data_IF_189861599582
#
_entry.id   IF_189861599582
#
_cell.length_a   1.000
_cell.length_b   1.000
_cell.length_c   1.000
_cell.angle_alpha   90.00
_cell.angle_beta   90.00
_cell.angle_gamma   90.00
#
_symmetry.space_group_name_H-M   'P 1'
#
loop_
_entity.id
_entity.type
_entity.pdbx_description
1 polymer ?
#
# COMPACT_ATOMS: atom_id res chain seq x y z
N UNK A 1 -54.22 -11.28 13.10
CA UNK A 1 -54.35 -12.65 12.86
C UNK A 1 -53.06 -13.36 12.92
N UNK A 2 -52.26 -14.59 13.75
CA UNK A 2 -51.03 -14.87 13.84
C UNK A 2 -50.59 -15.43 12.72
N UNK A 3 -49.59 -15.12 12.24
CA UNK A 3 -48.67 -16.25 13.37
C UNK A 3 -46.66 -15.59 12.68
N UNK A 4 -46.46 -16.49 14.02
CA UNK A 4 -44.84 -16.43 14.24
C UNK A 4 -44.05 -16.94 13.35
N UNK A 5 -42.70 -17.07 12.92
CA UNK A 5 -41.76 -18.26 13.60
C UNK A 5 -40.49 -16.76 13.77
N UNK A 6 -39.66 -17.15 14.42
CA UNK A 6 -38.25 -17.05 15.04
C UNK A 6 -37.70 -18.37 14.63
N UNK A 7 -36.18 -18.04 14.04
CA UNK A 7 -35.49 -19.03 13.70
C UNK A 7 -33.58 -18.60 14.29
N UNK A 8 -33.54 -19.89 15.49
CA UNK A 8 -32.18 -19.84 16.64
C UNK A 8 -31.25 -20.55 15.84
N UNK A 9 -30.26 -20.52 15.33
CA UNK A 9 -29.12 -21.28 15.00
C UNK A 9 -27.57 -20.63 14.41
N UNK A 10 -26.61 -20.13 15.12
CA UNK A 10 -26.13 -21.68 15.64
C UNK A 10 -24.45 -21.84 15.53
N UNK A 11 -23.80 -21.53 16.85
CA UNK A 11 -22.47 -21.46 16.84
C UNK A 11 -21.76 -22.76 16.06
N UNK A 12 -21.00 -22.52 15.45
CA UNK A 12 -20.13 -23.63 14.68
C UNK A 12 -18.60 -23.06 14.59
N UNK A 13 -17.78 -23.05 15.52
CA UNK A 13 -16.22 -22.85 15.61
C UNK A 13 -15.40 -23.90 15.23
N UNK A 14 -14.90 -24.24 14.41
CA UNK A 14 -14.07 -25.36 13.42
C UNK A 14 -12.82 -24.44 13.73
N UNK A 15 -12.00 -25.13 14.27
CA UNK A 15 -10.88 -25.69 14.83
C UNK A 15 -10.23 -26.42 13.88
N UNK A 16 -9.79 -26.51 12.95
CA UNK A 16 -8.92 -27.27 12.32
C UNK A 16 -7.37 -27.47 12.76
N UNK A 17 -6.58 -27.81 13.49
CA UNK A 17 -5.15 -27.98 13.82
C UNK A 17 -4.60 -28.48 13.08
N UNK A 18 -3.77 -28.27 11.94
CA UNK A 18 -2.81 -29.01 11.24
C UNK A 18 -1.37 -29.29 12.10
N UNK A 19 -0.99 -30.43 12.40
CA UNK A 19 0.25 -30.97 13.12
C UNK A 19 0.85 -32.19 11.84
N UNK A 20 2.00 -31.39 11.65
CA UNK A 20 2.76 -31.59 10.23
C UNK A 20 4.11 -32.54 11.50
N UNK A 21 4.24 -34.18 11.42
CA UNK A 21 5.19 -34.74 12.08
C UNK A 21 6.15 -35.10 11.29
N UNK A 22 7.17 -34.97 12.14
CA UNK A 22 8.80 -34.73 11.56
C UNK A 22 8.83 -36.44 11.24
N UNK A 23 9.48 -37.00 10.10
CA UNK A 23 9.94 -38.16 9.73
C UNK A 23 11.27 -37.99 9.33
N UNK A 24 11.97 -38.82 10.39
CA UNK A 24 13.97 -39.06 10.17
C UNK A 24 14.15 -39.68 8.77
N UNK A 25 15.08 -39.38 8.52
CA UNK A 25 15.28 -40.61 7.17
C UNK A 25 17.09 -41.33 8.07
N UNK A 26 17.15 -42.19 8.85
CA UNK A 26 18.11 -42.74 8.79
C UNK A 26 18.96 -43.87 7.50
N UNK A 27 19.72 -43.76 6.80
CA UNK A 27 20.63 -44.66 6.27
C UNK A 27 21.96 -43.97 5.65
N UNK A 28 22.94 -44.28 5.92
CA UNK A 28 23.28 -45.50 6.60
C UNK A 28 25.15 -45.90 5.73
N UNK A 29 25.73 -45.91 6.75
CA UNK A 29 27.22 -47.42 7.04
C UNK A 29 28.46 -46.44 6.53
N UNK A 30 29.41 -47.08 7.58
CA UNK A 30 30.68 -47.36 8.13
C UNK A 30 31.62 -47.37 6.77
N UNK A 31 32.59 -46.60 7.11
CA UNK A 31 34.01 -47.67 7.41
C UNK A 31 35.15 -46.43 7.97
N UNK A 32 36.00 -47.47 9.14
CA UNK A 32 37.32 -47.00 9.57
C UNK A 32 38.11 -46.85 8.76
N UNK A 33 38.89 -46.81 8.57
CA UNK A 33 40.42 -46.60 9.09
C UNK A 33 41.35 -45.65 8.65
N UNK A 34 42.10 -44.76 10.08
CA UNK A 34 43.70 -44.29 10.72
C UNK A 34 44.22 -43.76 9.59
N UNK A 35 45.44 -42.74 9.77
CA UNK A 35 45.56 -41.67 9.02
C UNK A 35 46.69 -41.45 8.00
N UNK A 36 46.84 -40.13 7.51
CA UNK A 36 48.25 -39.81 7.17
C UNK A 36 48.13 -38.13 6.99
N UNK A 37 49.23 -37.47 7.73
CA UNK A 37 49.47 -36.36 7.70
C UNK A 37 50.00 -35.90 6.24
N UNK A 38 49.12 -35.45 5.49
CA UNK A 38 50.16 -34.09 4.53
C UNK A 38 49.88 -32.94 5.17
N UNK A 39 50.86 -32.14 5.15
CA UNK A 39 50.81 -30.65 5.16
C UNK A 39 50.08 -30.04 3.95
N UNK A 40 49.58 -29.55 3.98
CA UNK A 40 49.04 -28.36 2.80
C UNK A 40 48.71 -26.86 3.37
N UNK A 41 49.39 -25.64 3.05
CA UNK A 41 49.00 -24.83 3.47
C UNK A 41 47.52 -23.95 3.89
N UNK A 42 47.08 -23.38 4.30
CA UNK A 42 45.70 -22.29 4.57
C UNK A 42 46.24 -21.16 3.52
N UNK A 43 45.59 -21.45 2.49
CA UNK A 43 45.31 -20.80 1.15
C UNK A 43 44.03 -19.97 1.88
N UNK A 44 44.54 -19.69 2.60
CA UNK A 44 42.96 -17.79 2.45
C UNK A 44 42.25 -17.10 1.12
N UNK A 45 41.30 -18.14 0.85
CA UNK A 45 40.88 -17.72 -0.56
C UNK A 45 39.84 -17.02 0.68
N UNK A 46 40.39 -15.88 0.74
CA UNK A 46 39.61 -14.33 0.83
C UNK A 46 38.49 -14.12 -0.30
N UNK A 47 36.79 -15.18 -0.31
CA UNK A 47 36.20 -15.25 -0.84
C UNK A 47 35.65 -13.69 -0.41
N UNK A 48 36.15 -12.78 -0.86
CA UNK A 48 35.18 -11.43 -0.50
C UNK A 48 33.74 -11.53 -1.17
N UNK A 49 32.98 -11.91 -0.11
CA UNK A 49 31.44 -11.75 -0.32
C UNK A 49 31.51 -10.76 -0.17
N UNK A 50 31.05 -9.63 -1.60
CA UNK A 50 30.45 -8.34 -1.92
C UNK A 50 29.03 -8.97 -1.24
N UNK A 51 29.08 -8.34 0.17
CA UNK A 51 27.81 -7.99 1.09
C UNK A 51 26.82 -6.63 0.33
N UNK A 52 26.78 -6.84 -1.30
CA UNK A 52 25.97 -5.90 -2.11
C UNK A 52 25.00 -5.32 -0.66
N UNK A 53 25.52 -3.84 -0.34
CA UNK A 53 24.53 -3.55 0.69
C UNK A 53 22.59 -4.25 0.29
N UNK A 54 21.75 -4.28 1.89
CA UNK A 54 20.28 -4.76 1.27
C UNK A 54 19.88 -3.54 0.66
N UNK A 55 19.17 -3.85 -0.78
CA UNK A 55 18.53 -3.11 -1.26
C UNK A 55 16.91 -2.38 -0.39
N UNK A 56 16.95 -0.75 -0.40
CA UNK A 56 16.05 -0.45 0.48
C UNK A 56 14.65 -0.86 0.43
N UNK A 57 13.54 -1.55 1.40
CA UNK A 57 12.86 -2.24 0.90
C UNK A 57 11.67 -1.36 0.58
N UNK A 58 10.57 -1.69 -0.47
CA UNK A 58 9.51 -0.99 -0.82
C UNK A 58 8.26 -1.01 0.52
N UNK A 59 7.51 -0.06 0.24
CA UNK A 59 6.85 0.44 1.18
C UNK A 59 5.55 -0.21 1.46
N UNK A 60 5.07 -1.09 1.68
CA UNK A 60 3.87 -1.47 1.68
C UNK A 60 2.67 -0.89 1.96
N UNK A 61 1.27 -1.37 1.32
CA UNK A 61 0.14 -0.63 1.58
C UNK A 61 -0.32 -0.82 3.19
N UNK A 62 -0.22 -1.88 3.99
CA UNK A 62 -0.06 -1.88 5.24
C UNK A 62 0.57 -1.62 6.60
N UNK A 63 1.69 -0.70 5.84
CA UNK A 63 2.54 0.11 6.82
C UNK A 63 2.31 1.56 6.34
N UNK A 64 2.00 2.05 5.83
CA UNK A 64 1.32 3.57 5.32
C UNK A 64 -0.10 3.76 5.93
N UNK A 65 0.09 4.67 6.44
CA UNK A 65 -1.64 5.74 6.78
C UNK A 65 -1.84 6.77 5.66
N UNK A 66 -2.84 5.71 4.98
CA UNK A 66 -3.47 6.91 4.30
C UNK A 66 -4.22 7.79 4.68
N UNK A 67 -4.40 9.23 4.08
CA UNK A 67 -5.67 9.85 4.10
C UNK A 67 -5.62 10.85 2.50
N UNK A 68 -6.85 10.36 2.15
CA UNK A 68 -7.90 11.29 1.39
C UNK A 68 -8.52 12.82 1.89
N UNK A 69 -7.97 13.77 1.34
CA UNK A 69 -8.63 15.04 1.39
C UNK A 69 -9.66 16.31 0.17
N UNK A 70 -10.39 16.04 0.68
CA UNK A 70 -11.11 17.18 -0.65
C UNK A 70 -10.62 18.54 -0.37
N UNK A 71 -10.19 18.89 -1.43
CA UNK A 71 -9.50 20.30 -1.53
C UNK A 71 -10.64 21.81 -1.22
N UNK A 72 -11.01 23.08 -1.64
CA UNK A 72 -12.20 24.34 -1.43
C UNK A 72 -11.87 24.19 -3.32
N UNK A 73 -13.19 23.81 -3.40
CA UNK A 73 -13.23 24.07 -5.13
C UNK A 73 -12.90 25.95 -5.32
N UNK A 74 -12.56 26.48 -4.29
CA UNK A 74 -12.04 27.87 -4.83
C UNK A 74 -10.68 27.87 -4.85
N UNK A 75 -9.90 27.21 -4.79
CA UNK A 75 -8.82 27.19 -4.94
C UNK A 75 -8.40 27.40 -6.51
N UNK A 76 -7.74 28.51 -6.79
CA UNK A 76 -7.19 28.58 -8.25
C UNK A 76 -5.95 27.47 -8.77
N UNK A 77 -5.86 26.31 -8.25
CA UNK A 77 -5.59 25.68 -8.57
C UNK A 77 -6.43 24.43 -9.29
N UNK A 78 -5.81 23.48 -9.90
CA UNK A 78 -6.46 22.40 -10.86
C UNK A 78 -6.98 21.37 -9.69
N UNK A 79 -6.41 21.31 -8.19
CA UNK A 79 -6.32 20.01 -7.28
C UNK A 79 -7.93 20.04 -6.72
N UNK A 80 -8.61 18.93 -6.97
CA UNK A 80 -9.71 19.07 -6.24
C UNK A 80 -9.78 17.85 -4.87
N UNK A 81 -8.30 17.10 -5.10
CA UNK A 81 -8.28 16.05 -3.51
C UNK A 81 -6.90 16.41 -3.48
N UNK A 82 -6.04 15.85 -2.10
CA UNK A 82 -4.99 15.26 -1.87
C UNK A 82 -5.13 14.22 -1.33
N UNK A 83 -4.19 13.11 -1.85
CA UNK A 83 -4.22 11.68 -1.25
C UNK A 83 -2.96 12.19 -0.74
N UNK A 84 -2.79 11.31 0.56
CA UNK A 84 -0.94 11.60 1.46
C UNK A 84 -1.37 10.02 2.24
N UNK A 85 0.10 9.74 2.14
CA UNK A 85 0.86 8.25 2.50
C UNK A 85 1.72 8.48 3.16
N UNK A 86 1.63 7.85 4.51
CA UNK A 86 2.63 8.55 5.85
C UNK A 86 3.14 7.02 6.06
N UNK A 87 4.00 6.87 6.46
CA UNK A 87 5.56 5.65 7.30
C UNK A 87 5.00 5.87 8.46
N UNK A 88 3.73 4.55 8.45
CA UNK A 88 3.50 4.80 10.15
C UNK A 88 4.03 3.20 10.65
N UNK A 89 4.76 2.65 9.42
CA UNK A 89 5.96 1.45 10.01
C UNK A 89 6.88 1.74 10.64
N UNK A 90 7.93 0.50 11.53
CA UNK A 90 8.86 0.95 12.27
C UNK A 90 10.24 1.09 11.42
N UNK A 91 10.08 0.63 9.97
CA UNK A 91 11.16 0.65 9.35
C UNK A 91 11.40 1.73 8.24
N UNK A 92 12.20 2.25 7.78
CA UNK A 92 12.45 3.16 6.76
C UNK A 92 12.18 2.11 5.23
N UNK A 93 11.23 2.93 4.35
CA UNK A 93 10.66 2.44 3.26
C UNK A 93 10.83 2.88 1.64
N UNK A 94 11.25 2.31 1.11
CA UNK A 94 11.19 3.27 -0.80
C UNK A 94 9.72 3.37 -1.19
N UNK A 95 8.93 4.58 -1.03
CA UNK A 95 7.85 5.09 -2.38
C UNK A 95 8.09 5.11 -3.56
N UNK A 96 8.20 4.21 -4.47
CA UNK A 96 8.77 4.73 -5.74
C UNK A 96 8.17 4.19 -7.28
N UNK A 97 6.46 5.36 -7.37
CA UNK A 97 5.79 5.40 -8.07
C UNK A 97 4.91 6.10 -7.96
N UNK A 98 3.59 6.20 -8.91
CA UNK A 98 2.10 6.49 -8.52
C UNK A 98 1.31 5.45 -7.36
N UNK A 99 0.67 5.77 -6.52
CA UNK A 99 0.14 4.54 -6.15
C UNK A 99 -0.98 4.08 -6.68
N UNK A 100 -1.77 3.19 -6.67
CA UNK A 100 -2.93 2.88 -7.37
C UNK A 100 -3.89 3.97 -6.62
N UNK A 101 -4.97 4.20 -7.40
CA UNK A 101 -6.02 4.96 -6.56
C UNK A 101 -7.44 4.39 -7.66
N UNK A 102 -8.59 3.72 -6.97
CA UNK A 102 -9.80 3.45 -7.84
C UNK A 102 -10.61 4.43 -6.42
N UNK A 103 -11.85 4.63 -7.49
CA UNK A 103 -13.11 4.82 -7.09
C UNK A 103 -14.36 4.16 -7.73
N UNK A 104 -14.70 3.20 -7.11
CA UNK A 104 -15.61 2.16 -7.16
C UNK A 104 -17.12 3.15 -7.95
N UNK A 105 -18.11 2.56 -8.55
CA UNK A 105 -19.17 3.00 -8.61
C UNK A 105 -20.20 1.78 -8.91
N UNK A 106 -20.51 1.57 -8.05
CA UNK A 106 -21.09 0.10 -7.12
C UNK A 106 -20.28 -0.99 -7.65
N UNK A 107 -20.44 -2.06 -8.27
CA UNK A 107 -19.88 -3.66 -8.63
C UNK A 107 -19.01 -3.37 -9.65
N UNK A 108 -19.25 -2.42 -10.46
CA UNK A 108 -18.55 -3.20 -11.61
C UNK A 108 -17.97 -1.74 -12.36
N UNK A 109 -17.84 -0.29 -11.82
CA UNK A 109 -17.80 0.44 -12.76
C UNK A 109 -16.72 1.34 -11.81
N UNK A 110 -15.31 1.75 -12.24
CA UNK A 110 -14.37 2.47 -11.16
C UNK A 110 -14.11 3.78 -12.53
N UNK A 111 -13.71 5.13 -11.61
CA UNK A 111 -12.77 5.86 -12.20
C UNK A 111 -11.23 5.57 -11.96
N UNK A 112 -10.34 5.13 -12.39
CA UNK A 112 -8.58 5.15 -11.84
C UNK A 112 -7.95 6.45 -11.94
N UNK A 113 -7.36 6.17 -11.07
CA UNK A 113 -5.97 7.62 -11.17
C UNK A 113 -4.89 7.10 -12.09
N UNK A 114 -5.12 8.54 -12.99
CA UNK A 114 -2.94 8.37 -13.70
C UNK A 114 -2.42 9.03 -13.64
N UNK A 115 -1.20 8.66 -13.58
CA UNK A 115 -0.30 9.36 -13.32
C UNK A 115 0.51 9.92 -14.35
N UNK A 116 1.08 10.77 -14.80
CA UNK A 116 1.95 11.23 -15.92
C UNK A 116 3.58 11.43 -15.75
N UNK A 117 4.03 11.23 -16.59
CA UNK A 117 5.91 11.48 -16.34
C UNK A 117 6.48 10.64 -15.46
N UNK A 118 7.43 10.75 -14.52
CA UNK A 118 8.35 9.74 -14.35
C UNK A 118 8.49 10.20 -12.74
N UNK A 119 7.64 9.67 -11.42
CA UNK A 119 7.93 9.75 -10.41
C UNK A 119 9.32 9.48 -9.75
N UNK A 120 9.94 10.12 -8.57
CA UNK A 120 10.93 9.86 -8.41
C UNK A 120 11.05 8.82 -7.17
N UNK A 121 12.13 7.92 -7.11
CA UNK A 121 11.73 7.20 -5.43
C UNK A 121 12.45 7.95 -4.86
N UNK A 122 11.43 7.90 -3.32
CA UNK A 122 11.13 9.04 -2.45
C UNK A 122 11.37 8.05 -0.92
N UNK A 123 12.41 7.86 -0.11
CA UNK A 123 12.83 6.94 0.82
C UNK A 123 12.01 7.64 2.30
N UNK A 124 10.97 7.35 2.52
CA UNK A 124 10.31 7.19 3.77
C UNK A 124 10.71 6.58 5.32
N UNK A 125 11.12 7.71 6.12
CA UNK A 125 11.51 7.27 7.89
C UNK A 125 10.51 7.45 8.01
N UNK A 126 10.00 6.80 9.58
CA UNK A 126 8.63 6.64 10.42
C UNK A 126 8.26 8.12 10.69
N UNK A 127 6.85 8.67 10.20
CA UNK A 127 6.48 9.98 10.19
C UNK A 127 6.61 10.42 8.97
N UNK A 128 7.40 10.66 8.00
CA UNK A 128 7.37 11.02 6.65
C UNK A 128 6.33 10.64 5.92
N UNK A 129 6.06 11.13 4.47
CA UNK A 129 4.86 11.35 4.18
C UNK A 129 5.20 11.63 2.95
N UNK A 130 4.50 10.97 1.93
CA UNK A 130 4.19 11.53 0.44
C UNK A 130 2.59 12.12 0.10
N UNK A 131 2.35 12.72 -0.90
CA UNK A 131 1.68 13.69 -1.25
C UNK A 131 1.32 13.59 -2.43
N UNK A 132 -0.18 13.25 -2.88
CA UNK A 132 -0.08 13.37 -4.19
C UNK A 132 -1.58 14.11 -4.76
N UNK A 133 -1.32 15.50 -5.55
CA UNK A 133 -2.86 15.88 -5.57
C UNK A 133 -3.30 15.06 -6.75
N UNK A 134 -4.86 15.67 -6.85
CA UNK A 134 -5.55 14.65 -7.41
C UNK A 134 -6.37 15.39 -8.04
N UNK A 135 -6.39 15.30 -9.87
CA UNK A 135 -7.28 16.26 -10.75
C UNK A 135 -8.36 15.36 -11.15
N UNK A 136 -9.72 15.82 -11.39
CA UNK A 136 -10.78 15.72 -12.16
C UNK A 136 -12.30 16.53 -12.45
N UNK A 137 -12.62 16.28 -13.30
CA UNK A 137 -13.64 17.20 -13.48
C UNK A 137 -15.02 17.15 -12.76
N UNK A 138 -15.63 18.03 -11.75
CA UNK A 138 -16.57 17.84 -11.20
C UNK A 138 -17.86 17.53 -12.21
N UNK A 139 -18.96 17.21 -11.38
CA UNK A 139 -20.61 16.97 -12.14
C UNK A 139 -21.14 18.67 -12.46
N UNK A 140 -21.40 18.74 -13.62
CA UNK A 140 -22.15 19.77 -13.85
C UNK A 140 -20.95 20.57 -14.29
N UNK A 141 -19.86 20.86 -13.96
CA UNK A 141 -19.03 21.68 -14.73
C UNK A 141 -18.61 21.51 -16.67
N UNK A 142 -17.91 22.46 -17.28
CA UNK A 142 -17.60 22.12 -18.58
C UNK A 142 -16.49 21.23 -18.39
N UNK A 143 -16.60 20.48 -19.93
CA UNK A 143 -16.01 19.28 -20.09
C UNK A 143 -16.40 18.24 -19.06
N UNK A 144 -17.39 18.15 -17.99
CA UNK A 144 -17.60 16.84 -17.79
C UNK A 144 -18.24 15.57 -18.71
N UNK A 145 -17.77 14.71 -18.57
CA UNK A 145 -18.39 13.65 -19.64
C UNK A 145 -19.43 13.17 -19.14
N UNK A 146 -20.48 12.26 -19.41
CA UNK A 146 -21.52 11.87 -19.13
C UNK A 146 -21.48 10.56 -17.64
N UNK A 147 -20.05 10.14 -17.76
CA UNK A 147 -19.74 9.24 -16.78
C UNK A 147 -19.26 9.44 -15.75
N UNK A 148 -19.88 9.76 -14.51
CA UNK A 148 -19.38 10.00 -13.09
C UNK A 148 -19.66 9.00 -12.43
N UNK A 149 -19.07 9.70 -11.08
CA UNK A 149 -18.98 8.38 -10.04
C UNK A 149 -19.09 9.74 -8.71
N UNK A 150 -19.73 9.11 -7.47
CA UNK A 150 -19.95 9.71 -6.38
C UNK A 150 -20.05 8.74 -5.34
N UNK A 151 -18.84 8.94 -4.63
CA UNK A 151 -18.44 7.77 -3.61
C UNK A 151 -17.69 8.46 -2.23
N UNK A 152 -18.04 7.85 -1.28
CA UNK A 152 -17.47 7.88 0.36
C UNK A 152 -16.07 7.88 0.65
N UNK A 153 -15.90 6.92 -0.40
CA UNK A 153 -14.20 6.33 0.02
C UNK A 153 -13.56 5.68 -1.46
N UNK A 154 -12.20 5.60 -1.45
CA UNK A 154 -11.51 5.43 -2.65
C UNK A 154 -10.53 3.91 -2.15
N UNK A 155 -10.43 3.20 -3.43
CA UNK A 155 -9.49 1.91 -2.38
C UNK A 155 -7.78 2.68 -3.25
N UNK A 156 -6.93 2.38 -2.42
CA UNK A 156 -5.46 2.68 -2.88
C UNK A 156 -4.78 1.33 -2.31
N UNK A 157 -3.37 1.53 -2.64
CA UNK A 157 -2.32 0.95 -2.42
C UNK A 157 -1.23 1.32 -3.26
N UNK A 158 0.12 1.45 -2.84
CA UNK A 158 1.47 1.75 -2.54
C UNK A 158 1.54 1.17 -4.47
N UNK A 159 2.98 1.77 -4.79
CA UNK A 159 3.04 2.03 -6.49
C UNK A 159 3.75 0.44 -6.75
N UNK A 160 3.99 -0.71 -5.60
CA UNK A 160 4.67 -1.69 -5.91
C UNK A 160 3.61 -2.70 -5.06
N UNK A 161 2.92 -3.71 -6.06
CA UNK A 161 2.44 -5.17 -5.71
C UNK A 161 0.48 -4.02 -5.38
N UNK A 162 0.15 -3.41 -6.45
CA UNK A 162 -1.19 -2.96 -6.20
C UNK A 162 -2.73 -3.98 -6.02
N UNK A 163 -2.27 -5.01 -6.86
CA UNK A 163 -3.52 -6.21 -6.65
C UNK A 163 -3.11 -6.76 -5.25
N UNK A 164 -2.43 -6.80 -4.61
CA UNK A 164 -1.76 -8.03 -3.44
C UNK A 164 -2.49 -7.34 -2.16
N UNK A 165 -1.99 -5.43 -1.83
CA UNK A 165 -2.08 -5.29 -0.53
C UNK A 165 -3.14 -4.07 -1.23
N UNK A 166 -4.60 -3.90 -1.33
CA UNK A 166 -5.38 -2.40 -1.31
C UNK A 166 -6.21 -2.37 0.12
N UNK A 167 -6.15 -1.12 0.17
CA UNK A 167 -7.37 -0.56 2.20
C UNK A 167 -7.57 0.46 1.05
N UNK A 168 -9.31 0.46 1.97
CA UNK A 168 -10.45 1.59 1.69
C UNK A 168 -9.99 2.95 2.38
N UNK A 169 -10.39 3.96 1.62
CA UNK A 169 -9.38 4.94 2.31
C UNK A 169 -10.50 6.10 2.24
N UNK A 170 -11.25 6.75 3.16
CA UNK A 170 -12.80 7.54 3.52
C UNK A 170 -12.24 8.71 3.13
N UNK A 171 -13.40 9.24 2.19
CA UNK A 171 -13.23 10.83 1.31
C UNK A 171 -13.67 11.56 3.03
N UNK A 172 -12.62 12.73 3.13
CA UNK A 172 -12.74 13.72 3.95
C UNK A 172 -12.54 15.06 3.64
N UNK A 173 -13.11 16.06 3.80
CA UNK A 173 -13.30 17.49 3.80
C UNK A 173 -11.78 18.13 4.64
N UNK A 174 -11.75 19.50 4.37
CA UNK A 174 -10.29 19.92 5.17
C UNK A 174 -10.82 20.21 6.27
N UNK A 175 -12.05 20.10 6.86
CA UNK A 175 -12.22 19.60 8.08
C UNK A 175 -12.12 18.67 8.70
N UNK A 176 -11.74 17.56 8.28
CA UNK A 176 -11.64 16.27 8.85
C UNK A 176 -12.79 15.49 8.74
N UNK A 177 -14.00 15.95 8.08
CA UNK A 177 -15.72 15.81 7.97
C UNK A 177 -15.56 14.54 7.16
N UNK A 178 -16.70 13.51 7.03
CA UNK A 178 -17.14 12.93 5.92
C UNK A 178 -17.34 13.56 4.76
N UNK A 179 -16.57 13.25 3.56
CA UNK A 179 -17.71 13.70 2.90
C UNK A 179 -17.63 12.80 1.21
N UNK A 180 -17.81 12.97 -0.30
CA UNK A 180 -17.67 12.54 -1.22
C UNK A 180 -17.29 12.94 -2.31
N UNK A 181 -16.48 12.31 -2.58
CA UNK A 181 -15.49 12.38 -4.38
C UNK A 181 -17.08 12.67 -5.12
N UNK A 182 -16.74 13.43 -6.27
CA UNK A 182 -18.06 13.98 -7.37
C UNK A 182 -17.10 14.06 -8.72
N UNK A 183 -16.71 12.79 -9.30
CA UNK A 183 -15.43 12.84 -10.26
C UNK A 183 -16.14 11.95 -11.75
N UNK A 184 -16.39 13.05 -13.08
CA UNK A 184 -16.43 12.95 -14.41
C UNK A 184 -15.36 12.67 -15.10
N UNK A 185 -15.31 11.58 -16.25
CA UNK A 185 -14.48 11.27 -17.12
C UNK A 185 -14.53 9.93 -16.75
N UNK A 186 -13.00 9.55 -17.63
CA UNK A 186 -12.58 8.45 -17.81
C UNK A 186 -11.60 7.89 -16.57
N UNK A 187 -11.08 8.84 -16.28
CA UNK A 187 -9.50 8.72 -15.16
C UNK A 187 -9.83 10.16 -14.52
N UNK A 188 -8.61 9.81 -13.23
CA UNK A 188 -8.71 10.73 -12.28
C UNK A 188 -6.86 11.42 -12.30
N UNK A 189 -6.91 12.46 -12.88
CA UNK A 189 -5.80 12.64 -12.78
C UNK A 189 -4.76 12.72 -11.30
N UNK A 190 -3.11 12.06 -11.80
CA UNK A 190 -2.51 12.30 -10.49
C UNK A 190 -1.14 12.56 -10.90
N UNK A 191 -0.94 13.75 -9.53
CA UNK A 191 0.40 14.56 -10.05
C UNK A 191 1.64 14.01 -9.41
N UNK A 192 2.44 14.49 -9.82
CA UNK A 192 4.21 13.49 -9.78
C UNK A 192 4.14 13.73 -7.60
N UNK A 193 3.80 12.13 -7.40
CA UNK A 193 4.50 12.17 -5.83
C UNK A 193 5.42 13.05 -5.16
N UNK A 194 5.16 13.61 -4.32
CA UNK A 194 6.19 14.79 -3.78
C UNK A 194 6.57 14.01 -2.18
N UNK A 195 7.70 14.05 -1.47
CA UNK A 195 8.08 14.52 -0.43
C UNK A 195 7.22 15.53 0.17
N UNK A 196 7.09 14.90 1.83
CA UNK A 196 6.64 16.64 2.91
C UNK A 196 7.36 15.64 3.84
N UNK A 197 8.08 16.30 4.65
CA UNK A 197 8.75 16.05 5.59
C UNK A 197 7.64 16.05 7.13
N UNK A 198 7.75 14.66 8.11
CA UNK A 198 6.80 15.12 9.25
C UNK A 198 7.34 16.63 9.78
N UNK A 199 5.85 17.27 10.43
CA UNK A 199 6.51 18.06 11.12
C UNK A 199 7.45 17.85 12.47
N UNK A 200 8.44 18.85 12.59
CA UNK A 200 9.05 18.77 13.38
C UNK A 200 8.41 19.39 14.59
N UNK A 201 7.94 18.26 15.40
CA UNK A 201 7.37 18.79 16.71
C UNK A 201 8.29 19.06 17.56
N UNK A 202 8.49 20.84 17.67
CA UNK A 202 9.56 21.06 18.11
C UNK A 202 8.77 21.24 19.68
N UNK A 203 8.80 20.36 20.56
CA UNK A 203 9.06 20.53 21.71
C UNK A 203 9.62 21.78 22.43
N UNK A 204 8.86 22.98 23.08
CA UNK A 204 9.88 23.19 24.07
C UNK A 204 9.30 23.12 25.39
#
# INVERSE_FOLDING_TARGET
MRATTRLTAGLGVVTVGLAITGCGHTAGQDRTTTPTSSVASPSVTSSATHSEAPKPAECRTASLMWTLVLLPTKSSSRRHARLTAANNGPKTCVFAGYPDFIVHNGKANSIEGVGHGHPKKVTLHKGARVTVDLQYTPRGAQGAGDYCVKEGEALVSAPHNPDLERTNVPVMDTHHAAAQIDACGDSISMSLPHYTPALATTTR
#
